data_IF_988180375123
#
_entry.id   IF_988180375123
#
_cell.length_a   1.000
_cell.length_b   1.000
_cell.length_c   1.000
_cell.angle_alpha   90.00
_cell.angle_beta   90.00
_cell.angle_gamma   90.00
#
_symmetry.space_group_name_H-M   'P 1'
#
loop_
_entity.id
_entity.type
_entity.pdbx_description
1 polymer ?
#
# COMPACT_ATOMS: atom_id res chain seq x y z
N UNK A 1 32.14 -48.34 39.26
CA UNK A 1 30.50 -47.94 38.91
C UNK A 1 30.80 -46.12 38.33
N UNK A 2 30.18 -46.34 37.37
CA UNK A 2 29.96 -44.79 36.89
C UNK A 2 29.15 -44.42 36.52
N UNK A 3 28.28 -43.49 37.07
CA UNK A 3 26.60 -42.87 37.43
C UNK A 3 26.82 -41.72 36.16
N UNK A 4 25.86 -42.41 35.04
CA UNK A 4 25.74 -41.73 33.94
C UNK A 4 24.43 -40.47 34.66
N UNK A 5 24.58 -39.21 34.38
CA UNK A 5 23.95 -38.05 34.53
C UNK A 5 23.37 -37.94 33.35
N UNK A 6 21.46 -37.98 33.17
CA UNK A 6 20.99 -37.80 32.18
C UNK A 6 20.37 -36.03 32.41
N UNK A 7 21.23 -35.38 31.01
CA UNK A 7 20.81 -33.70 30.75
C UNK A 7 19.28 -34.14 29.74
N UNK A 8 18.42 -33.48 30.73
CA UNK A 8 17.19 -33.44 29.90
C UNK A 8 17.56 -32.06 29.18
N UNK A 9 17.23 -31.96 27.77
CA UNK A 9 17.05 -30.37 27.48
C UNK A 9 15.34 -30.10 27.15
N UNK A 10 15.70 -29.22 28.39
CA UNK A 10 13.75 -28.58 27.48
C UNK A 10 13.48 -27.75 26.78
N UNK A 11 13.30 -28.30 25.43
CA UNK A 11 12.46 -28.01 24.46
C UNK A 11 11.58 -26.44 25.01
N UNK A 12 12.12 -25.35 24.64
CA UNK A 12 10.58 -24.58 24.94
C UNK A 12 9.90 -24.27 23.17
N UNK A 13 8.51 -24.97 23.51
CA UNK A 13 7.86 -24.85 22.45
C UNK A 13 7.32 -22.75 22.40
N UNK A 14 8.22 -22.43 21.48
CA UNK A 14 7.92 -20.98 20.85
C UNK A 14 6.02 -21.34 20.64
N UNK A 15 5.13 -20.71 21.42
CA UNK A 15 3.74 -21.22 20.58
C UNK A 15 3.80 -19.66 19.52
N UNK A 16 3.59 -20.31 18.08
CA UNK A 16 3.65 -19.18 17.00
C UNK A 16 2.33 -19.13 17.22
N UNK A 17 2.03 -17.33 17.76
CA UNK A 17 0.61 -17.00 17.78
C UNK A 17 0.11 -16.61 16.58
N UNK A 18 -0.82 -17.90 15.78
CA UNK A 18 -1.79 -17.71 14.38
C UNK A 18 -2.97 -16.38 14.38
N UNK A 19 -1.64 -15.11 13.66
CA UNK A 19 -2.92 -14.06 14.11
C UNK A 19 -4.05 -14.66 12.97
N UNK A 20 -5.20 -14.68 13.13
CA UNK A 20 -5.93 -15.04 12.57
C UNK A 20 -6.19 -13.83 11.78
N UNK A 21 -5.85 -13.54 10.69
CA UNK A 21 -6.85 -12.45 9.27
C UNK A 21 -8.34 -12.48 9.68
N UNK A 22 -9.31 -12.18 9.92
CA UNK A 22 -10.43 -11.93 9.84
C UNK A 22 -10.79 -11.16 8.73
N UNK A 23 -9.91 -11.71 7.64
CA UNK A 23 -10.65 -11.11 6.49
C UNK A 23 -12.17 -11.42 6.63
N UNK A 24 -12.98 -10.31 6.32
CA UNK A 24 -14.32 -10.01 6.08
C UNK A 24 -14.72 -10.92 4.21
N UNK A 25 -14.89 -11.99 4.83
CA UNK A 25 -15.23 -13.00 3.50
C UNK A 25 -16.48 -12.09 2.91
N UNK A 26 -16.74 -11.43 1.68
CA UNK A 26 -18.04 -11.41 1.40
C UNK A 26 -19.04 -12.92 1.14
N UNK A 27 -19.42 -12.92 2.19
CA UNK A 27 -20.36 -13.99 2.24
C UNK A 27 -20.85 -14.25 1.17
N UNK A 28 -21.53 -14.96 -0.09
CA UNK A 28 -22.44 -15.39 -0.74
C UNK A 28 -23.92 -15.18 0.14
N UNK A 29 -24.57 -13.82 0.52
CA UNK A 29 -25.88 -14.21 1.26
C UNK A 29 -26.62 -15.35 0.57
N UNK A 30 -26.92 -16.36 1.94
CA UNK A 30 -28.10 -17.14 1.64
C UNK A 30 -29.12 -15.84 1.49
N UNK A 31 -30.12 -15.94 0.56
CA UNK A 31 -31.22 -15.52 0.39
C UNK A 31 -32.18 -15.65 1.53
N UNK A 32 -32.04 -13.93 2.16
CA UNK A 32 -32.94 -13.74 3.33
C UNK A 32 -34.85 -13.12 2.64
N UNK A 33 -35.34 -13.85 2.30
CA UNK A 33 -36.73 -13.48 1.44
C UNK A 33 -37.19 -13.08 3.16
N UNK A 34 -37.07 -12.00 3.69
CA UNK A 34 -37.61 -11.30 4.30
C UNK A 34 -38.48 -10.06 4.02
N UNK A 35 -39.71 -10.07 3.23
CA UNK A 35 -40.94 -9.52 3.23
C UNK A 35 -40.92 -7.83 2.01
N UNK A 36 -39.99 -7.84 1.24
CA UNK A 36 -39.77 -7.22 0.10
C UNK A 36 -38.81 -7.77 -1.50
N UNK A 37 -39.68 -9.28 -1.36
CA UNK A 37 -39.19 -9.83 -2.94
C UNK A 37 -37.72 -9.22 -3.71
N UNK A 38 -36.85 -9.11 -2.74
CA UNK A 38 -35.49 -8.84 -3.18
C UNK A 38 -34.67 -9.15 -2.92
N UNK A 39 -34.46 -10.73 -3.65
CA UNK A 39 -32.97 -11.03 -3.09
C UNK A 39 -31.68 -10.72 -3.56
N UNK A 40 -31.20 -10.13 -1.98
CA UNK A 40 -29.47 -9.72 -1.76
C UNK A 40 -28.91 -10.70 -2.43
N UNK A 41 -27.85 -10.54 -3.99
CA UNK A 41 -26.94 -11.15 -4.33
C UNK A 41 -25.45 -10.65 -3.13
N UNK A 42 -25.17 -9.73 -2.94
CA UNK A 42 -23.77 -9.70 -2.19
C UNK A 42 -24.37 -8.40 -1.32
N UNK A 43 -23.44 -8.48 -0.15
CA UNK A 43 -23.58 -7.91 1.23
C UNK A 43 -22.25 -8.01 1.56
N UNK A 44 -22.02 -6.20 1.91
CA UNK A 44 -20.34 -6.49 2.21
C UNK A 44 -20.19 -4.96 3.63
N UNK A 45 -19.35 -4.78 3.14
CA UNK A 45 -18.83 -3.13 4.83
C UNK A 45 -18.05 -2.82 3.53
N UNK A 46 -17.35 -0.94 3.93
CA UNK A 46 -15.88 -0.69 3.41
C UNK A 46 -16.68 0.16 2.14
N UNK A 47 -15.60 1.12 1.56
CA UNK A 47 -16.03 1.75 0.48
C UNK A 47 -16.00 0.60 -0.85
N UNK A 48 -16.96 0.35 -1.31
CA UNK A 48 -17.41 -0.02 -2.29
C UNK A 48 -16.99 0.46 -3.76
N UNK A 49 -16.23 -0.19 -4.81
CA UNK A 49 -15.85 -0.10 -5.94
C UNK A 49 -16.50 -0.39 -6.89
N UNK A 50 -17.01 0.90 -7.51
CA UNK A 50 -18.18 0.66 -8.59
C UNK A 50 -18.13 0.75 -9.85
N UNK A 51 -18.40 -0.28 -10.85
CA UNK A 51 -18.00 -0.31 -11.79
C UNK A 51 -18.24 1.07 -13.16
N UNK A 52 -17.84 1.17 -14.16
CA UNK A 52 -18.07 1.96 -15.41
C UNK A 52 -19.49 1.79 -15.68
N UNK A 53 -20.51 0.93 -15.64
CA UNK A 53 -21.89 0.30 -16.04
C UNK A 53 -22.46 1.29 -14.78
N UNK A 54 -21.95 1.72 -13.77
CA UNK A 54 -22.89 2.23 -12.20
C UNK A 54 -23.95 3.58 -13.07
N UNK A 55 -25.28 3.72 -12.65
CA UNK A 55 -25.69 4.26 -13.20
C UNK A 55 -25.96 5.62 -12.47
N UNK A 56 -25.46 5.98 -11.40
CA UNK A 56 -25.55 6.91 -10.38
C UNK A 56 -24.34 8.24 -10.76
N UNK A 57 -24.15 9.32 -10.29
CA UNK A 57 -23.18 10.24 -10.60
C UNK A 57 -21.54 9.85 -10.13
N UNK A 58 -20.72 10.37 -10.71
CA UNK A 58 -19.59 10.43 -10.57
C UNK A 58 -18.87 10.74 -8.88
N UNK A 59 -19.96 11.79 -8.54
CA UNK A 59 -19.65 11.94 -6.84
C UNK A 59 -20.25 10.77 -6.44
N UNK A 60 -21.22 10.46 -6.49
CA UNK A 60 -21.74 9.50 -6.21
C UNK A 60 -20.90 7.80 -5.69
N UNK A 61 -19.61 7.77 -6.70
CA UNK A 61 -18.76 6.81 -6.89
C UNK A 61 -17.89 7.01 -6.06
N UNK A 62 -17.39 8.21 -6.17
CA UNK A 62 -16.13 8.59 -4.76
C UNK A 62 -16.83 8.57 -3.83
N UNK A 63 -18.21 8.74 -3.25
CA UNK A 63 -18.46 8.90 -1.75
C UNK A 63 -18.81 7.64 -1.45
N UNK A 64 -19.04 6.76 -2.39
CA UNK A 64 -19.34 5.16 -2.17
C UNK A 64 -17.86 4.91 -1.69
N UNK A 65 -16.94 5.10 -2.72
CA UNK A 65 -15.13 4.38 -2.54
C UNK A 65 -14.92 4.72 -1.48
N UNK A 66 -15.15 6.04 -0.47
CA UNK A 66 -14.49 6.84 0.10
C UNK A 66 -14.84 6.66 1.66
N UNK A 67 -16.32 6.10 1.47
CA UNK A 67 -17.02 5.84 2.79
C UNK A 67 -16.68 3.98 3.76
N UNK A 68 -15.19 3.96 4.44
CA UNK A 68 -14.46 2.60 4.78
C UNK A 68 -15.38 1.63 5.83
N UNK A 69 -16.28 2.79 6.26
CA UNK A 69 -17.35 2.24 7.70
C UNK A 69 -18.45 1.95 7.07
N UNK A 70 -19.05 2.48 5.88
CA UNK A 70 -20.38 1.97 5.09
C UNK A 70 -21.18 0.63 5.27
N UNK A 71 -21.91 0.16 4.61
CA UNK A 71 -22.53 -0.92 4.39
C UNK A 71 -23.33 -1.18 3.15
N UNK A 72 -22.95 -1.39 2.26
CA UNK A 72 -23.67 -2.04 1.19
C UNK A 72 -24.30 -3.72 0.40
N UNK A 73 -25.63 -3.16 -0.12
CA UNK A 73 -25.78 -4.71 -1.21
C UNK A 73 -26.21 -4.81 -2.20
N UNK A 74 -26.27 -5.61 -2.73
CA UNK A 74 -26.90 -6.00 -4.40
C UNK A 74 -27.97 -6.15 -4.29
N UNK A 75 -29.23 -5.76 -5.30
CA UNK A 75 -29.97 -6.70 -5.04
C UNK A 75 -30.50 -6.84 -6.35
N UNK A 76 -31.01 -7.96 -7.43
CA UNK A 76 -31.41 -7.77 -8.37
C UNK A 76 -32.29 -7.34 -8.75
N UNK A 77 -32.23 -5.98 -9.64
CA UNK A 77 -33.44 -5.11 -10.53
C UNK A 77 -35.09 -6.15 -11.16
N UNK A 78 -35.26 -6.04 -9.76
CA UNK A 78 -36.91 -6.84 -10.65
C UNK A 78 -38.06 -5.73 -10.43
N UNK A 79 -39.03 -5.34 -11.39
CA UNK A 79 -39.88 -4.24 -11.49
C UNK A 79 -40.82 -5.46 -10.55
N UNK A 80 -41.59 -4.25 -9.65
CA UNK A 80 -43.00 -4.66 -8.67
C UNK A 80 -44.18 -5.27 -9.87
N UNK A 81 -44.92 -6.13 -9.52
CA UNK A 81 -45.70 -6.07 -10.14
C UNK A 81 -46.03 -6.72 -11.95
N UNK A 82 -44.65 -7.24 -12.37
CA UNK A 82 -44.92 -7.88 -13.32
C UNK A 82 -44.51 -9.58 -13.09
N UNK A 83 -45.76 -10.62 -13.89
CA UNK A 83 -45.60 -11.67 -13.62
C UNK A 83 -44.58 -12.46 -13.92
N UNK A 84 -43.30 -12.36 -14.44
CA UNK A 84 -42.34 -12.65 -15.37
C UNK A 84 -41.28 -12.11 -14.72
N UNK A 85 -40.74 -12.58 -13.47
CA UNK A 85 -39.14 -12.35 -12.53
C UNK A 85 -38.33 -11.84 -13.17
N UNK A 86 -37.64 -10.67 -13.44
CA UNK A 86 -36.75 -10.37 -13.27
C UNK A 86 -35.78 -10.08 -14.83
N UNK A 87 -37.10 -10.41 -16.00
CA UNK A 87 -36.51 -10.46 -16.94
C UNK A 87 -35.70 -9.02 -17.67
N UNK A 88 -36.35 -7.79 -16.96
CA UNK A 88 -35.77 -6.28 -17.36
C UNK A 88 -34.08 -6.39 -17.01
N UNK A 89 -33.80 -7.41 -15.80
CA UNK A 89 -32.35 -7.71 -15.03
C UNK A 89 -31.27 -8.27 -16.49
N UNK A 90 -31.99 -9.25 -17.00
CA UNK A 90 -31.23 -9.53 -17.83
C UNK A 90 -31.19 -9.56 -19.38
N UNK A 91 -32.00 -8.40 -19.46
CA UNK A 91 -32.17 -7.79 -20.95
C UNK A 91 -31.55 -6.19 -21.63
N UNK A 92 -31.53 -5.75 -20.04
CA UNK A 92 -31.07 -4.24 -19.83
C UNK A 92 -29.12 -4.46 -19.36
N UNK A 93 -28.59 -5.79 -19.90
CA UNK A 93 -27.13 -5.67 -19.68
C UNK A 93 -26.64 -6.38 -20.40
N UNK A 94 -25.32 -6.34 -20.83
CA UNK A 94 -24.33 -7.09 -21.96
C UNK A 94 -24.76 -8.81 -21.50
N UNK A 95 -24.81 -9.76 -22.13
CA UNK A 95 -24.58 -11.00 -21.96
C UNK A 95 -23.69 -11.51 -21.30
N UNK A 96 -23.99 -12.25 -20.08
CA UNK A 96 -23.34 -13.02 -18.54
C UNK A 96 -23.52 -11.77 -17.77
N UNK A 97 -24.02 -10.46 -17.42
CA UNK A 97 -24.24 -9.69 -16.68
C UNK A 97 -26.03 -9.75 -16.30
N UNK A 98 -26.30 -9.19 -14.63
CA UNK A 98 -27.36 -8.97 -14.58
C UNK A 98 -27.53 -7.51 -14.09
N UNK A 99 -28.89 -6.89 -14.25
CA UNK A 99 -28.45 -5.42 -13.65
C UNK A 99 -29.24 -5.70 -12.01
N UNK A 100 -28.27 -5.10 -11.17
CA UNK A 100 -28.43 -4.64 -9.62
C UNK A 100 -28.96 -3.28 -9.58
N UNK A 101 -29.92 -3.29 -8.31
CA UNK A 101 -29.80 -2.40 -7.84
C UNK A 101 -28.42 -2.30 -6.50
N UNK A 102 -28.05 -1.38 -6.82
CA UNK A 102 -27.04 -0.92 -5.43
C UNK A 102 -27.70 -0.04 -4.27
N UNK A 103 -27.43 -0.20 -3.08
CA UNK A 103 -27.93 -0.44 -1.94
C UNK A 103 -26.66 0.55 -1.03
N UNK A 104 -26.65 1.37 -0.56
CA UNK A 104 -25.54 1.94 0.17
C UNK A 104 -25.79 2.72 1.72
N UNK A 105 -25.04 3.08 2.90
CA UNK A 105 -25.31 3.69 3.73
C UNK A 105 -24.82 3.62 4.61
N UNK A 106 -24.53 4.33 5.72
CA UNK A 106 -23.64 3.96 7.10
C UNK A 106 -23.96 2.95 7.88
N UNK A 107 -25.18 2.42 8.29
CA UNK A 107 -25.64 1.14 8.96
C UNK A 107 -26.46 0.71 8.25
N UNK A 108 -26.86 -0.67 8.27
CA UNK A 108 -27.75 -1.76 7.83
C UNK A 108 -28.89 -1.02 7.68
N UNK A 109 -29.72 -0.28 8.61
CA UNK A 109 -30.85 0.28 8.54
C UNK A 109 -30.72 1.88 7.66
N UNK A 110 -29.99 2.29 7.52
CA UNK A 110 -29.54 3.42 7.06
C UNK A 110 -29.59 3.23 5.30
N UNK A 111 -29.37 1.85 4.70
CA UNK A 111 -28.92 1.92 3.56
C UNK A 111 -30.45 2.36 2.68
N UNK A 112 -29.64 3.07 1.57
CA UNK A 112 -30.71 3.53 0.60
C UNK A 112 -29.92 3.27 -0.88
N UNK A 113 -30.99 2.90 -1.91
CA UNK A 113 -30.18 3.02 -3.42
C UNK A 113 -29.99 4.22 -3.99
N UNK A 114 -28.58 3.92 -4.00
CA UNK A 114 -27.75 4.91 -4.54
C UNK A 114 -27.61 5.08 -6.76
N UNK A 115 -28.21 3.77 -6.98
CA UNK A 115 -28.35 3.29 -8.60
C UNK A 115 -28.57 1.91 -9.13
N UNK A 116 -27.81 1.94 -9.86
CA UNK A 116 -27.89 0.09 -10.22
C UNK A 116 -27.27 0.17 -11.30
N UNK A 117 -26.60 -1.27 -11.19
CA UNK A 117 -25.02 -2.05 -11.88
C UNK A 117 -25.40 -2.76 -13.43
N UNK A 118 -24.46 -3.00 -13.82
CA UNK A 118 -25.06 -4.17 -14.79
C UNK A 118 -23.50 -4.98 -14.24
N UNK A 119 -23.66 -6.25 -13.55
CA UNK A 119 -22.36 -7.10 -12.95
C UNK A 119 -22.71 -8.64 -13.52
N UNK A 120 -21.45 -8.94 -14.01
CA UNK A 120 -21.43 -10.44 -14.19
C UNK A 120 -20.92 -11.13 -13.24
N UNK A 121 -20.24 -12.35 -13.24
CA UNK A 121 -20.38 -13.20 -12.43
C UNK A 121 -19.13 -13.43 -11.44
N UNK A 122 -18.45 -11.98 -11.66
CA UNK A 122 -17.22 -11.52 -10.38
C UNK A 122 -17.84 -10.93 -9.07
N UNK A 123 -16.98 -10.90 -7.89
CA UNK A 123 -17.65 -10.38 -6.31
C UNK A 123 -17.84 -8.92 -6.97
N UNK A 124 -18.15 -8.21 -6.14
CA UNK A 124 -18.05 -7.11 -6.12
C UNK A 124 -16.50 -6.43 -4.90
N UNK A 125 -15.83 -5.69 -5.27
CA UNK A 125 -14.50 -5.28 -4.67
C UNK A 125 -14.55 -3.69 -3.82
N UNK A 126 -13.86 -3.91 -2.65
CA UNK A 126 -13.99 -2.81 -2.10
C UNK A 126 -12.61 -1.88 -1.98
N UNK A 127 -12.58 -1.10 -1.70
CA UNK A 127 -11.33 -0.71 -1.68
C UNK A 127 -10.32 -0.88 -0.38
N UNK A 128 -10.01 -1.35 0.76
CA UNK A 128 -9.57 -2.16 1.64
C UNK A 128 -8.92 -3.50 0.38
N UNK A 129 -9.57 -4.37 -0.04
CA UNK A 129 -9.28 -5.52 -0.94
C UNK A 129 -8.21 -5.19 -1.59
N UNK A 130 -8.31 -3.88 -2.68
CA UNK A 130 -7.49 -3.00 -3.64
C UNK A 130 -6.15 -2.42 -2.63
N UNK A 131 -6.31 -1.97 -1.76
CA UNK A 131 -5.27 -1.27 -0.70
C UNK A 131 -4.28 -2.26 -0.30
N UNK A 132 -5.28 -3.97 0.13
CA UNK A 132 -3.78 -4.75 0.36
C UNK A 132 -3.05 -5.37 -0.89
N UNK A 133 -3.83 -5.66 -1.92
CA UNK A 133 -3.15 -5.60 -3.21
C UNK A 133 -1.78 -4.65 -3.68
N UNK A 134 -2.45 -3.95 -3.32
CA UNK A 134 -0.97 -2.50 -3.49
C UNK A 134 -0.37 -2.59 -2.59
N UNK A 135 -0.09 -2.79 -1.49
CA UNK A 135 1.04 -2.95 -0.73
C UNK A 135 1.27 -4.29 -0.95
N UNK A 136 0.88 -5.54 -1.24
CA UNK A 136 1.77 -6.89 -1.90
C UNK A 136 2.63 -6.65 -2.74
N UNK A 137 2.08 -5.36 -3.73
CA UNK A 137 2.52 -5.02 -5.01
C UNK A 137 3.90 -4.24 -4.69
N UNK A 138 3.66 -3.45 -4.03
CA UNK A 138 5.13 -2.17 -3.07
C UNK A 138 6.27 -3.11 -2.74
N UNK A 139 5.13 -3.82 -2.01
CA UNK A 139 6.64 -5.15 -0.90
C UNK A 139 7.61 -5.64 -1.78
N UNK A 140 6.88 -6.03 -2.98
CA UNK A 140 7.07 -6.90 -3.46
C UNK A 140 8.42 -6.51 -4.38
N UNK A 141 7.96 -5.51 -5.41
CA UNK A 141 8.78 -4.54 -6.68
C UNK A 141 9.43 -3.63 -6.36
N UNK A 142 9.18 -3.11 -5.20
CA UNK A 142 9.98 -1.81 -4.93
C UNK A 142 11.67 -2.17 -4.96
N UNK A 143 12.54 -1.32 -5.66
CA UNK A 143 13.79 -1.82 -5.67
C UNK A 143 14.34 -1.40 -3.90
N UNK A 144 15.50 -2.06 -4.12
CA UNK A 144 15.90 -2.13 -2.69
C UNK A 144 16.82 -0.87 -2.77
N UNK A 145 16.86 -0.46 -1.24
CA UNK A 145 17.90 0.40 -1.04
C UNK A 145 19.11 -0.07 -0.68
N UNK A 146 19.82 0.88 -1.32
CA UNK A 146 21.66 0.74 -2.16
C UNK A 146 22.34 2.09 -1.63
N UNK A 147 22.40 2.44 -0.18
CA UNK A 147 22.90 4.02 -0.52
C UNK A 147 24.33 3.39 -0.56
N UNK A 148 25.06 4.80 -0.92
CA UNK A 148 26.37 4.88 -0.88
C UNK A 148 26.98 6.17 -0.69
N UNK A 149 28.03 6.61 -0.29
CA UNK A 149 28.88 8.23 -0.35
C UNK A 149 29.94 8.10 -1.35
N UNK A 150 30.61 9.60 -1.54
CA UNK A 150 31.59 10.15 -2.21
C UNK A 150 32.43 11.14 -1.24
N UNK A 151 34.09 10.77 -1.08
CA UNK A 151 34.88 10.00 -2.05
C UNK A 151 34.30 8.58 -1.11
N UNK A 152 35.17 7.35 -2.20
CA UNK A 152 35.15 6.18 -1.90
C UNK A 152 36.22 6.22 -0.45
N UNK A 153 35.86 5.46 0.69
CA UNK A 153 36.81 5.49 1.50
C UNK A 153 37.16 6.26 2.68
N UNK A 154 36.08 6.97 2.40
CA UNK A 154 35.90 8.36 3.78
C UNK A 154 36.16 9.51 3.25
N UNK A 155 36.13 10.83 3.82
CA UNK A 155 37.12 11.90 3.88
C UNK A 155 37.14 12.95 4.65
N UNK A 156 37.83 14.30 4.43
CA UNK A 156 38.60 14.85 5.58
C UNK A 156 37.35 15.82 6.93
N UNK A 157 37.90 15.85 7.76
CA UNK A 157 36.92 17.12 8.81
C UNK A 157 36.74 18.13 7.97
N UNK A 158 35.48 18.84 7.69
CA UNK A 158 35.21 19.53 7.59
C UNK A 158 35.18 20.12 5.88
N UNK A 159 35.03 19.12 5.08
CA UNK A 159 35.03 18.31 4.02
C UNK A 159 33.63 17.71 3.80
N UNK A 160 32.86 17.81 2.40
CA UNK A 160 31.60 17.20 2.37
C UNK A 160 31.75 16.09 1.94
N UNK A 161 31.09 15.35 2.53
CA UNK A 161 30.76 13.70 1.95
C UNK A 161 29.12 14.24 0.82
N UNK A 162 29.04 13.28 0.11
CA UNK A 162 28.08 13.22 -0.55
C UNK A 162 27.75 11.90 -0.47
N UNK A 163 26.32 12.21 -0.48
CA UNK A 163 24.95 10.73 -0.64
C UNK A 163 24.11 10.45 -0.92
N UNK A 164 24.06 9.15 -1.48
CA UNK A 164 22.86 9.19 -2.22
C UNK A 164 22.15 7.83 -1.77
N UNK A 165 20.48 7.61 -2.06
CA UNK A 165 20.02 6.32 -1.24
C UNK A 165 19.99 4.88 -2.54
N UNK A 166 20.65 5.22 -3.65
CA UNK A 166 20.14 3.82 -4.53
C UNK A 166 18.86 4.06 -4.98
N UNK A 167 18.12 4.71 -4.78
CA UNK A 167 16.65 4.27 -4.64
C UNK A 167 16.28 5.57 -6.13
N UNK A 168 15.07 4.83 -6.79
CA UNK A 168 14.09 6.30 -7.65
C UNK A 168 13.69 7.19 -6.65
N UNK A 169 13.06 8.38 -7.11
CA UNK A 169 12.29 9.07 -6.08
C UNK A 169 11.20 8.84 -6.45
N UNK A 170 10.64 8.24 -7.77
CA UNK A 170 8.82 7.59 -7.95
C UNK A 170 9.37 6.22 -8.44
N UNK A 171 8.61 5.24 -8.59
CA UNK A 171 8.63 4.02 -9.11
C UNK A 171 7.15 3.55 -9.22
N UNK A 172 7.13 2.93 -10.26
CA UNK A 172 5.83 2.19 -10.61
C UNK A 172 5.85 0.79 -10.70
N UNK A 173 5.30 -0.01 -9.96
CA UNK A 173 5.59 -1.51 -9.96
C UNK A 173 4.29 -1.38 -11.52
N UNK A 174 4.19 -3.03 -11.52
CA UNK A 174 3.23 -3.90 -12.52
C UNK A 174 1.82 -3.35 -11.98
N UNK A 175 1.20 -2.89 -12.85
CA UNK A 175 -0.29 -2.96 -12.24
C UNK A 175 -0.87 -4.21 -12.66
N UNK A 176 -2.10 -4.42 -11.93
CA UNK A 176 -2.93 -5.65 -11.88
C UNK A 176 -4.48 -5.27 -12.36
N UNK A 177 -5.16 -6.55 -12.32
CA UNK A 177 -6.79 -6.57 -12.67
C UNK A 177 -7.45 -7.35 -11.45
N UNK A 178 -8.32 -6.28 -10.97
CA UNK A 178 -8.92 -7.47 -9.90
C UNK A 178 -10.83 -7.24 -10.30
N UNK A 179 -11.57 -8.06 -10.47
CA UNK A 179 -13.00 -8.14 -10.56
C UNK A 179 -13.26 -7.18 -11.65
N UNK A 180 -12.54 -7.01 -12.90
CA UNK A 180 -12.95 -6.32 -13.85
C UNK A 180 -12.57 -4.99 -14.08
N UNK A 181 -11.35 -4.38 -12.98
CA UNK A 181 -10.83 -2.80 -12.77
C UNK A 181 -9.36 -3.49 -13.12
N UNK A 182 -9.03 -2.35 -14.01
CA UNK A 182 -7.42 -2.25 -13.68
C UNK A 182 -6.96 -1.42 -13.15
N UNK A 183 -5.87 -1.70 -12.34
CA UNK A 183 -5.04 -0.68 -10.93
C UNK A 183 -3.23 -0.48 -11.60
N UNK A 184 -3.43 0.58 -11.80
CA UNK A 184 -2.00 1.08 -11.23
C UNK A 184 -1.47 1.65 -10.44
N UNK A 185 -0.26 1.90 -10.04
CA UNK A 185 0.21 2.13 -8.93
C UNK A 185 1.41 2.96 -8.86
N UNK A 186 1.58 3.87 -8.43
CA UNK A 186 2.92 4.74 -8.06
C UNK A 186 3.20 5.11 -6.75
N UNK A 187 4.73 4.72 -6.33
CA UNK A 187 4.82 4.97 -5.19
C UNK A 187 5.84 5.68 -5.43
N UNK A 188 6.22 6.10 -3.76
CA UNK A 188 7.52 7.35 -4.03
C UNK A 188 8.11 7.33 -2.40
N UNK A 189 8.92 7.16 -1.91
CA UNK A 189 9.83 7.48 -0.70
C UNK A 189 9.70 8.90 -0.12
N UNK A 190 10.37 8.67 1.13
CA UNK A 190 10.86 9.76 1.67
C UNK A 190 12.13 9.32 2.29
N UNK A 191 13.14 10.30 2.20
CA UNK A 191 14.47 9.36 3.45
C UNK A 191 14.55 10.08 4.53
N UNK A 192 14.87 9.43 5.69
CA UNK A 192 15.49 9.86 6.75
C UNK A 192 16.68 9.79 7.09
N UNK A 193 18.15 10.41 6.84
CA UNK A 193 19.22 10.26 7.25
C UNK A 193 19.67 10.17 8.77
N UNK A 194 20.30 9.95 8.95
CA UNK A 194 20.84 9.81 10.06
C UNK A 194 22.22 9.91 10.17
N UNK A 195 22.87 11.38 10.88
CA UNK A 195 24.68 11.12 10.26
C UNK A 195 25.50 10.55 11.35
N UNK A 196 25.52 9.98 12.45
CA UNK A 196 26.13 8.99 13.09
C UNK A 196 26.95 10.43 14.39
N UNK A 197 26.57 11.60 14.00
CA UNK A 197 26.97 12.59 15.50
C UNK A 197 26.02 13.17 15.91
N UNK A 198 24.72 12.21 16.00
CA UNK A 198 23.69 12.95 16.78
C UNK A 198 22.65 13.74 15.92
N UNK A 199 22.84 14.18 14.62
CA UNK A 199 22.31 15.01 13.77
C UNK A 199 21.45 14.35 12.48
N UNK A 200 20.12 14.75 11.90
CA UNK A 200 19.76 13.87 11.44
C UNK A 200 18.96 14.79 10.32
N UNK A 201 18.55 14.13 9.12
CA UNK A 201 17.53 15.17 8.08
C UNK A 201 16.64 13.95 7.68
N UNK A 202 15.54 14.89 7.04
CA UNK A 202 14.66 14.45 5.70
C UNK A 202 14.69 14.80 4.70
N UNK A 203 14.82 14.31 3.94
CA UNK A 203 14.93 14.29 2.17
C UNK A 203 14.17 13.71 1.38
N UNK A 204 13.65 14.86 0.51
CA UNK A 204 12.49 14.39 -0.93
C UNK A 204 13.03 13.73 -1.88
N UNK A 205 14.91 13.85 -2.18
CA UNK A 205 15.98 13.60 -2.84
C UNK A 205 16.68 12.54 -3.12
N UNK A 206 16.72 11.05 -3.98
CA UNK A 206 17.33 10.28 -4.05
C UNK A 206 18.74 10.28 -3.92
N UNK A 207 19.24 11.67 -3.79
CA UNK A 207 21.10 11.74 -4.15
C UNK A 207 21.48 11.33 -5.57
N UNK A 208 22.55 11.57 -5.80
CA UNK A 208 23.60 10.64 -6.97
C UNK A 208 25.07 11.20 -6.33
N UNK A 209 25.80 10.35 -7.14
CA UNK A 209 27.41 9.97 -7.76
C UNK A 209 27.90 11.69 -7.71
N UNK A 210 29.24 11.94 -6.90
CA UNK A 210 29.91 13.21 -7.79
C UNK A 210 29.76 13.14 -9.00
N UNK A 211 29.10 14.13 -10.18
CA UNK A 211 29.47 15.64 -9.30
C UNK A 211 28.15 16.14 -8.52
N UNK A 212 26.86 15.26 -8.50
CA UNK A 212 25.74 15.42 -7.68
C UNK A 212 25.95 16.15 -6.36
N UNK A 213 25.77 17.21 -5.55
CA UNK A 213 26.02 17.78 -4.35
C UNK A 213 24.27 17.72 -3.64
N UNK A 214 23.45 17.22 -4.48
CA UNK A 214 22.12 17.04 -3.39
C UNK A 214 21.58 16.46 -2.00
N UNK A 215 22.97 15.84 -2.06
CA UNK A 215 22.84 15.22 0.07
C UNK A 215 24.24 15.47 0.20
N UNK A 216 24.42 16.23 1.02
CA UNK A 216 25.63 16.46 1.62
C UNK A 216 25.69 16.39 2.96
N UNK A 217 26.88 16.19 3.81
CA UNK A 217 26.90 16.20 5.49
C UNK A 217 28.74 16.28 5.41
N UNK A 218 28.75 17.12 6.57
CA UNK A 218 30.27 17.50 6.93
C UNK A 218 30.05 17.33 7.90
N UNK A 219 31.56 16.53 8.47
CA UNK A 219 31.51 16.21 9.99
C UNK A 219 33.15 16.75 10.47
N UNK A 220 33.26 17.27 12.11
CA UNK A 220 33.57 18.11 12.68
C UNK A 220 34.87 17.81 13.32
N UNK A 221 34.40 16.72 13.72
CA UNK A 221 35.70 15.69 14.53
C UNK A 221 36.20 14.51 13.64
N UNK A 222 37.41 13.41 13.48
CA UNK A 222 37.86 12.76 12.70
C UNK A 222 37.30 11.64 13.69
N UNK A 223 36.91 10.62 13.10
CA UNK A 223 35.92 9.21 13.25
C UNK A 223 35.74 8.07 12.42
N UNK A 224 34.84 6.98 13.07
CA UNK A 224 33.76 6.13 11.94
C UNK A 224 32.71 6.16 12.17
N UNK A 225 31.99 7.35 11.33
CA UNK A 225 30.50 7.66 11.57
C UNK A 225 29.51 6.47 11.11
N UNK A 226 28.35 5.90 11.78
CA UNK A 226 27.73 4.60 11.63
C UNK A 226 26.12 5.74 10.62
N UNK A 227 26.41 6.06 9.67
CA UNK A 227 25.17 6.49 8.79
C UNK A 227 24.26 5.88 8.36
N UNK A 228 22.98 6.06 8.88
CA UNK A 228 21.53 5.47 8.93
C UNK A 228 21.07 6.21 7.41
N UNK A 229 20.38 5.42 6.66
CA UNK A 229 19.18 5.87 5.76
C UNK A 229 18.14 5.15 6.12
N UNK A 230 17.08 5.24 6.37
CA UNK A 230 15.62 4.81 6.47
C UNK A 230 14.54 5.47 5.44
N UNK A 231 14.60 4.95 4.07
CA UNK A 231 13.37 4.86 2.98
C UNK A 231 11.93 4.50 3.48
N UNK A 232 11.45 5.41 3.72
CA UNK A 232 9.72 5.35 4.18
C UNK A 232 8.90 4.99 2.76
N UNK A 233 8.05 4.73 2.24
CA UNK A 233 7.47 4.02 0.62
C UNK A 233 6.13 4.88 1.25
N UNK A 234 5.37 5.89 0.01
CA UNK A 234 4.41 6.18 0.50
C UNK A 234 3.51 5.56 -1.25
N UNK A 235 2.30 4.98 -1.29
CA UNK A 235 1.87 4.40 -2.44
C UNK A 235 0.55 5.53 -2.77
N UNK A 236 0.34 5.35 -4.10
CA UNK A 236 -0.75 5.99 -4.57
C UNK A 236 -1.14 5.08 -5.84
N UNK A 237 -2.78 4.63 -6.22
CA UNK A 237 -3.09 3.84 -6.92
C UNK A 237 -4.40 4.20 -7.52
N UNK A 238 -4.40 4.51 -8.81
CA UNK A 238 -5.60 4.17 -9.92
C UNK A 238 -6.28 3.32 -10.21
N UNK A 239 -8.12 3.04 -10.00
CA UNK A 239 -8.57 1.84 -10.29
C UNK A 239 -9.02 2.66 -11.54
N UNK A 240 -9.27 1.62 -12.62
CA UNK A 240 -9.66 2.18 -14.16
C UNK A 240 -11.28 2.64 -13.95
N UNK A 241 -12.34 3.71 -14.56
CA UNK A 241 -13.69 3.89 -13.92
C UNK A 241 -13.88 4.22 -12.99
N UNK A 242 -13.26 4.60 -11.61
CA UNK A 242 -13.38 4.79 -10.25
C UNK A 242 -12.86 5.52 -9.99
N UNK A 243 -11.46 6.30 -9.87
CA UNK A 243 -10.57 6.80 -9.11
C UNK A 243 -9.02 6.84 -8.72
N UNK A 244 -8.44 7.93 -8.32
CA UNK A 244 -7.31 7.57 -7.62
C UNK A 244 -7.33 7.88 -6.42
N UNK A 245 -6.42 7.29 -5.20
CA UNK A 245 -6.74 7.11 -4.20
C UNK A 245 -5.28 6.91 -3.65
N UNK A 246 -4.90 7.51 -2.30
CA UNK A 246 -3.56 7.16 -1.55
C UNK A 246 -3.81 5.69 -0.67
N UNK A 247 -2.53 5.04 -0.42
CA UNK A 247 -3.07 3.84 1.05
C UNK A 247 -2.58 4.77 1.80
N UNK A 248 -3.30 4.46 2.88
CA UNK A 248 -3.56 5.01 4.43
C UNK A 248 -2.05 4.72 4.80
N UNK A 249 -1.01 5.91 5.30
CA UNK A 249 0.37 5.16 5.88
C UNK A 249 1.33 5.12 5.18
N UNK A 250 2.32 4.79 5.60
CA UNK A 250 3.54 4.04 4.98
C UNK A 250 3.31 2.56 4.74
N UNK A 251 3.58 2.37 3.30
CA UNK A 251 3.56 1.05 2.89
C UNK A 251 4.54 -0.25 2.78
N UNK A 252 5.89 0.22 3.16
CA UNK A 252 7.23 0.06 3.03
C UNK A 252 7.95 0.68 3.82
N UNK A 253 8.74 0.02 4.42
CA UNK A 253 10.18 0.97 5.15
C UNK A 253 11.29 0.09 4.70
N UNK A 254 13.00 0.72 4.64
CA UNK A 254 13.76 -0.28 4.42
C UNK A 254 14.81 0.37 5.15
N UNK A 255 15.25 0.33 5.44
CA UNK A 255 16.96 1.04 6.32
C UNK A 255 18.04 0.14 5.70
N UNK A 256 18.93 1.25 5.59
CA UNK A 256 20.76 0.57 5.90
C UNK A 256 21.84 1.46 6.87
N UNK A 257 22.71 1.02 7.24
CA UNK A 257 23.54 1.67 7.22
C UNK A 257 25.12 1.65 6.59
N UNK A 258 25.29 2.86 6.45
CA UNK A 258 27.16 2.75 6.19
C UNK A 258 28.06 3.20 6.95
N UNK A 259 29.17 2.68 7.05
CA UNK A 259 30.26 2.70 8.00
C UNK A 259 31.19 4.10 7.02
N UNK A 260 31.10 5.32 7.44
CA UNK A 260 32.08 6.67 6.81
C UNK A 260 33.46 6.81 7.57
N UNK A 261 34.68 6.71 7.67
CA UNK A 261 35.60 6.93 7.97
C UNK A 261 36.06 8.54 7.87
N UNK A 262 36.32 9.80 8.62
CA UNK A 262 36.65 10.62 8.82
C UNK A 262 38.17 10.61 9.05
N UNK A 263 39.03 11.64 8.28
CA UNK A 263 40.32 11.74 8.94
C UNK A 263 40.94 13.07 8.86
N UNK A 264 41.48 13.57 9.75
CA UNK A 264 41.84 14.41 10.09
C UNK A 264 43.00 15.42 8.94
N UNK A 265 43.14 16.62 8.67
CA UNK A 265 43.64 17.04 7.64
C UNK A 265 45.11 17.19 8.68
N UNK A 266 46.18 17.10 8.71
CA UNK A 266 47.83 18.12 9.16
C UNK A 266 48.29 18.87 7.78
N UNK A 267 49.08 19.64 8.03
CA UNK A 267 49.29 20.33 6.99
C UNK A 267 50.89 20.60 7.95
N UNK A 268 51.84 20.06 6.82
CA UNK A 268 53.08 19.62 6.78
C UNK A 268 53.89 20.68 6.25
N UNK A 269 54.35 21.50 7.17
CA UNK A 269 55.34 22.77 6.44
C UNK A 269 56.69 22.13 5.61
N UNK A 270 56.68 21.57 4.32
CA UNK A 270 58.12 21.24 3.52
C UNK A 270 58.73 22.75 3.19
N UNK A 271 60.43 22.59 4.12
CA UNK A 271 61.32 23.55 3.43
C UNK A 271 62.12 23.15 2.74
N UNK A 272 61.89 23.88 1.18
CA UNK A 272 62.77 23.55 0.21
C UNK A 272 64.03 24.21 0.78
N UNK A 273 65.21 23.36 0.79
CA UNK A 273 66.34 23.83 0.75
C UNK A 273 66.91 24.04 -0.70
#
# INVERSE_FOLDING_TARGET
>A
MKSNALRFITVAAVAFGSSIFSGTQSVAATPDVSGNNAIAAYVGTGGLLLPGSFSGSEATKSAVADCLGCTWRYTIYCMQGANTPCKHAVTSCPRGSLLYRVWFGRTPNTVAVVGSVCWGSTTPVTRRQVEGRVEDYVVRYIPALQPGYDPPGGSLTSAPVIFWSGQPTSFKPPGFSLSGHFVSITASPTWRWSWGDGSAAWKSVAGAQYPSKQITHQYRTPGRYKVGVTAAWQARYTVSGVGTFDVSGEVLRQSKTLDVPISSARTVLVSHS
#
